data_IF_509623525587
#
_entry.id   IF_509623525587
#
_cell.length_a   1.000
_cell.length_b   1.000
_cell.length_c   1.000
_cell.angle_alpha   90.00
_cell.angle_beta   90.00
_cell.angle_gamma   90.00
#
_symmetry.space_group_name_H-M   'P 1'
#
loop_
_entity.id
_entity.type
_entity.pdbx_description
1 polymer ?
#
# COMPACT_ATOMS: atom_id res chain seq x y z
N UNK A 1 60.07 25.66 39.00
CA UNK A 1 59.55 26.54 38.07
C UNK A 1 58.68 26.01 37.12
N UNK A 2 57.26 25.89 36.80
CA UNK A 2 56.74 25.21 35.93
C UNK A 2 56.27 26.21 34.75
N UNK A 3 56.50 25.80 33.61
CA UNK A 3 56.47 26.68 32.14
C UNK A 3 54.77 26.89 31.95
N UNK A 4 54.57 27.75 32.00
CA UNK A 4 52.74 28.03 31.51
C UNK A 4 52.52 26.96 30.14
N UNK A 5 51.17 26.71 30.24
CA UNK A 5 50.77 26.07 29.33
C UNK A 5 50.78 26.13 27.84
N UNK A 6 50.79 26.47 26.90
CA UNK A 6 50.47 27.15 25.42
C UNK A 6 49.15 27.26 25.34
N UNK A 7 49.08 28.44 24.85
CA UNK A 7 47.42 29.04 24.59
C UNK A 7 46.99 27.91 23.15
N UNK A 8 45.51 27.88 23.77
CA UNK A 8 44.68 27.16 23.10
C UNK A 8 44.55 27.83 21.56
N UNK A 9 45.27 27.01 20.53
CA UNK A 9 44.62 27.16 19.14
C UNK A 9 42.98 27.83 19.34
N UNK A 10 42.95 28.96 18.11
CA UNK A 10 41.57 29.68 18.00
C UNK A 10 40.80 28.31 17.35
N UNK A 11 39.65 28.70 17.21
CA UNK A 11 38.86 27.52 17.34
C UNK A 11 38.46 27.41 15.56
N UNK A 12 38.23 26.60 15.03
CA UNK A 12 38.19 26.86 13.32
C UNK A 12 36.78 27.75 12.99
N UNK A 13 37.22 28.60 12.10
CA UNK A 13 36.23 29.77 11.80
C UNK A 13 35.04 28.75 10.94
N UNK A 14 34.06 28.54 11.37
CA UNK A 14 32.51 28.11 10.33
C UNK A 14 32.78 28.47 9.23
N UNK A 15 32.70 27.48 8.28
CA UNK A 15 33.01 27.39 6.81
C UNK A 15 31.99 28.14 6.68
N UNK A 16 31.80 28.89 5.04
CA UNK A 16 30.76 29.46 4.37
C UNK A 16 29.05 28.84 5.13
N UNK A 17 28.37 28.76 5.84
CA UNK A 17 27.21 28.45 5.88
C UNK A 17 26.18 28.34 4.07
N UNK A 18 25.80 27.79 3.64
CA UNK A 18 25.13 27.70 2.52
C UNK A 18 23.72 27.91 3.09
N UNK A 19 23.19 28.88 2.56
CA UNK A 19 22.12 29.45 2.59
C UNK A 19 20.91 28.83 2.71
N UNK A 20 20.02 28.12 3.64
CA UNK A 20 19.21 27.70 3.75
C UNK A 20 17.82 28.47 3.27
N UNK A 21 17.49 27.82 1.85
CA UNK A 21 16.23 28.55 1.70
C UNK A 21 15.29 27.55 1.29
N UNK A 22 14.18 27.85 2.31
CA UNK A 22 13.29 26.85 2.33
C UNK A 22 11.61 27.84 2.11
N UNK A 23 10.51 27.02 1.60
CA UNK A 23 9.14 27.94 1.20
C UNK A 23 8.59 26.88 1.66
N UNK A 24 7.52 27.55 2.91
CA UNK A 24 7.18 26.57 3.91
C UNK A 24 5.45 26.80 2.93
N UNK A 25 5.45 27.25 1.32
CA UNK A 25 3.72 27.17 0.84
C UNK A 25 4.19 25.93 0.32
N UNK A 26 5.51 25.33 -0.38
CA UNK A 26 5.88 24.17 -0.72
C UNK A 26 5.76 23.16 0.28
N UNK A 27 6.31 22.91 1.17
CA UNK A 27 6.00 21.59 1.97
C UNK A 27 4.84 21.65 2.39
N UNK A 28 4.10 22.85 2.43
CA UNK A 28 2.08 22.54 2.73
C UNK A 28 1.80 21.98 1.15
N UNK A 29 1.70 22.97 0.34
CA UNK A 29 1.23 21.84 -1.10
C UNK A 29 1.31 20.09 -0.79
N UNK A 30 2.88 20.45 -0.75
CA UNK A 30 3.15 18.75 -1.01
C UNK A 30 2.61 18.16 0.25
N UNK A 31 2.40 18.53 1.57
CA UNK A 31 1.40 17.61 2.34
C UNK A 31 -0.20 17.74 1.70
N UNK A 32 -0.65 18.48 0.95
CA UNK A 32 -2.06 18.28 0.53
C UNK A 32 -1.88 17.41 -0.82
N UNK A 33 -0.67 16.97 -1.40
CA UNK A 33 -0.97 15.80 -2.12
C UNK A 33 -0.91 14.72 -1.71
N UNK A 34 0.15 14.88 -0.32
CA UNK A 34 -0.15 13.33 0.29
C UNK A 34 -1.47 13.46 1.08
N UNK A 35 -2.17 13.78 1.39
CA UNK A 35 -3.73 13.89 2.17
C UNK A 35 -4.48 13.38 0.91
N UNK A 36 -4.37 14.24 -0.77
CA UNK A 36 -5.04 13.68 -1.45
C UNK A 36 -4.56 11.88 -2.34
N UNK A 37 -3.23 11.45 -1.81
CA UNK A 37 -2.91 10.20 -1.88
C UNK A 37 -3.43 9.50 -0.98
N UNK A 38 -3.82 9.55 0.52
CA UNK A 38 -4.48 9.00 1.20
C UNK A 38 -5.56 8.94 1.18
N UNK A 39 -6.70 9.50 0.40
CA UNK A 39 -7.85 9.96 0.24
C UNK A 39 -7.87 8.78 -1.23
N UNK A 40 -7.25 8.68 -2.42
CA UNK A 40 -6.96 8.08 -3.45
C UNK A 40 -6.45 6.45 -3.11
N UNK A 41 -5.89 6.00 -1.87
CA UNK A 41 -6.29 4.89 -1.30
C UNK A 41 -6.80 4.18 -0.61
N UNK A 42 -7.69 4.90 -0.03
CA UNK A 42 -9.03 4.53 0.42
C UNK A 42 -10.57 4.60 -0.51
N UNK A 43 -10.34 5.25 -1.94
CA UNK A 43 -11.26 5.35 -2.71
C UNK A 43 -10.90 3.50 -3.56
N UNK A 44 -9.30 3.22 -3.85
CA UNK A 44 -8.78 1.87 -4.63
C UNK A 44 -9.48 1.02 -3.75
N UNK A 45 -9.43 0.88 -2.19
CA UNK A 45 -9.32 -0.31 -1.41
C UNK A 45 -11.14 -0.13 -1.69
N UNK A 46 -12.35 0.44 -1.53
CA UNK A 46 -13.29 0.48 -1.43
C UNK A 46 -14.08 -0.20 -3.07
N UNK A 47 -13.12 0.22 -3.84
CA UNK A 47 -13.29 -0.20 -5.74
C UNK A 47 -13.22 -1.69 -5.54
N UNK A 48 -12.02 -1.66 -5.17
CA UNK A 48 -11.59 -3.26 -4.47
C UNK A 48 -12.74 -4.06 -4.14
N UNK A 49 -13.26 -3.60 -2.44
CA UNK A 49 -14.09 -4.54 -2.03
C UNK A 49 -15.59 -4.73 -2.50
N UNK A 50 -16.10 -3.49 -3.28
CA UNK A 50 -17.14 -3.38 -3.82
C UNK A 50 -17.16 -4.86 -4.61
N UNK A 51 -16.16 -4.83 -5.99
CA UNK A 51 -15.74 -5.70 -7.03
C UNK A 51 -15.70 -6.62 -6.65
N UNK A 52 -14.96 -7.51 -5.25
CA UNK A 52 -14.94 -8.90 -4.65
C UNK A 52 -16.36 -9.31 -4.39
N UNK A 53 -17.22 -8.59 -3.81
CA UNK A 53 -18.59 -8.34 -3.08
C UNK A 53 -19.36 -9.16 -4.41
N UNK A 54 -19.10 -8.23 -5.61
CA UNK A 54 -19.94 -8.84 -6.73
C UNK A 54 -19.57 -10.14 -7.12
N UNK A 55 -18.40 -10.53 -7.23
CA UNK A 55 -18.04 -11.96 -7.27
C UNK A 55 -17.85 -13.16 -6.60
N UNK A 56 -18.92 -12.76 -5.12
CA UNK A 56 -18.74 -13.25 -4.50
C UNK A 56 -18.96 -15.40 -4.91
N UNK A 57 -18.67 -16.20 -4.39
CA UNK A 57 -18.41 -17.37 -5.00
C UNK A 57 -17.95 -17.75 -6.66
N UNK A 58 -17.19 -17.04 -6.82
CA UNK A 58 -16.19 -17.24 -8.30
C UNK A 58 -15.22 -18.60 -8.12
N UNK A 59 -14.94 -18.98 -7.10
CA UNK A 59 -14.43 -20.22 -7.22
C UNK A 59 -15.18 -21.68 -7.07
N UNK A 60 -16.26 -21.71 -6.98
CA UNK A 60 -17.24 -22.66 -6.66
C UNK A 60 -17.42 -23.12 -5.38
N UNK A 61 -17.73 -23.93 -4.87
CA UNK A 61 -17.75 -25.09 -3.60
C UNK A 61 -16.96 -26.26 -3.64
N UNK A 62 -16.48 -26.99 -4.57
CA UNK A 62 -16.18 -28.04 -5.04
C UNK A 62 -14.66 -28.23 -4.06
N UNK A 63 -13.73 -29.27 -3.32
CA UNK A 63 -12.56 -29.31 -2.65
C UNK A 63 -11.41 -28.66 -3.13
N UNK A 64 -11.86 -28.42 -4.80
CA UNK A 64 -10.42 -27.70 -4.88
C UNK A 64 -10.71 -26.16 -4.44
N UNK A 65 -12.19 -25.77 -4.45
CA UNK A 65 -12.65 -24.35 -4.62
C UNK A 65 -11.80 -24.15 -2.75
N UNK A 66 -12.34 -25.28 -2.12
CA UNK A 66 -12.37 -24.81 -0.88
C UNK A 66 -10.63 -24.68 0.11
N UNK A 67 -9.82 -25.68 -0.91
CA UNK A 67 -7.93 -25.59 -0.67
C UNK A 67 -8.01 -24.12 -1.56
N UNK A 68 -8.68 -23.76 -2.47
CA UNK A 68 -7.72 -22.21 -2.84
C UNK A 68 -8.26 -21.22 -2.17
N UNK A 69 -9.54 -21.25 -1.48
CA UNK A 69 -10.20 -20.57 -0.48
C UNK A 69 -9.05 -20.31 0.84
N UNK A 70 -8.87 -20.96 1.33
CA UNK A 70 -7.98 -21.48 2.47
C UNK A 70 -5.96 -20.61 2.44
N UNK A 71 -6.19 -20.27 1.63
CA UNK A 71 -5.41 -19.22 1.23
C UNK A 71 -5.12 -17.80 0.35
N UNK A 72 -6.43 -18.23 -0.43
CA UNK A 72 -6.93 -16.73 -1.33
C UNK A 72 -7.61 -15.70 0.33
N UNK A 73 -8.40 -16.13 1.23
CA UNK A 73 -9.08 -15.15 2.07
C UNK A 73 -8.16 -15.06 3.04
N UNK A 74 -7.10 -15.08 3.27
CA UNK A 74 -5.88 -14.71 4.35
C UNK A 74 -5.27 -13.70 3.51
N UNK A 75 -4.93 -13.91 2.53
CA UNK A 75 -4.10 -13.16 1.59
C UNK A 75 -5.00 -11.75 1.41
N UNK A 76 -6.14 -11.86 1.19
CA UNK A 76 -7.21 -10.48 0.57
C UNK A 76 -7.21 -10.34 1.79
N UNK A 77 -7.37 -10.87 3.43
CA UNK A 77 -7.34 -10.12 4.83
C UNK A 77 -6.47 -9.36 4.56
N UNK A 78 -5.06 -9.99 4.67
CA UNK A 78 -3.97 -8.99 4.14
C UNK A 78 -3.71 -8.13 3.62
N UNK A 79 -4.03 -8.19 2.27
CA UNK A 79 -4.54 -6.73 1.69
C UNK A 79 -4.91 -5.51 2.16
N UNK A 80 -5.98 -6.33 2.69
CA UNK A 80 -7.31 -5.22 3.07
C UNK A 80 -6.53 -4.38 4.07
N UNK A 81 -6.00 -5.39 5.58
CA UNK A 81 -5.49 -4.38 6.47
C UNK A 81 -4.05 -3.30 5.76
N UNK A 82 -3.12 -3.94 4.72
CA UNK A 82 -2.68 -3.22 3.98
C UNK A 82 -2.52 -1.86 3.61
N UNK A 83 -4.34 -1.72 3.19
CA UNK A 83 -4.48 -0.61 2.68
C UNK A 83 -4.88 0.86 3.75
N UNK A 84 -5.53 -0.23 5.02
CA UNK A 84 -5.62 0.27 6.37
C UNK A 84 -4.74 1.36 7.40
N UNK A 85 -3.17 0.50 7.00
CA UNK A 85 -2.01 0.97 7.21
C UNK A 85 -1.28 1.94 6.00
N UNK A 86 -1.72 1.88 4.83
CA UNK A 86 -0.89 2.57 3.83
C UNK A 86 -1.60 4.02 3.78
N UNK A 87 -3.14 4.03 4.33
CA UNK A 87 -3.92 5.07 4.26
C UNK A 87 -3.48 6.34 5.44
N UNK A 88 -3.09 5.30 6.99
CA UNK A 88 -2.74 5.74 7.69
C UNK A 88 -1.20 6.44 7.53
N UNK A 89 -0.20 6.15 7.19
CA UNK A 89 0.32 6.07 6.61
C UNK A 89 1.17 7.92 6.14
N UNK A 90 -0.02 7.49 4.61
CA UNK A 90 -0.15 8.89 4.19
C UNK A 90 -0.58 10.19 4.69
N UNK A 91 -1.65 9.89 6.10
CA UNK A 91 -2.05 10.86 6.47
C UNK A 91 -1.06 11.22 7.60
N UNK A 92 -0.18 10.09 7.77
CA UNK A 92 1.15 10.95 9.16
C UNK A 92 1.88 11.79 8.25
N UNK A 93 2.39 11.53 6.80
CA UNK A 93 3.65 11.79 6.31
C UNK A 93 2.69 13.67 5.69
N UNK A 94 1.48 13.33 5.34
CA UNK A 94 0.60 14.80 5.05
C UNK A 94 0.83 15.90 6.54
N UNK A 95 0.52 15.31 7.72
CA UNK A 95 0.49 15.95 9.24
C UNK A 95 1.56 16.49 8.97
N UNK A 96 2.80 15.79 8.82
CA UNK A 96 4.22 16.01 9.37
C UNK A 96 4.54 16.83 8.53
N UNK A 97 5.04 17.06 6.90
CA UNK A 97 4.38 18.23 6.46
C UNK A 97 3.96 19.40 6.41
N UNK A 98 2.72 19.60 6.69
CA UNK A 98 2.16 20.20 6.91
C UNK A 98 2.76 21.26 8.82
N UNK A 99 3.11 20.17 9.68
CA UNK A 99 3.73 20.69 10.80
C UNK A 99 5.20 21.43 10.50
N UNK A 100 5.84 20.70 9.80
CA UNK A 100 7.22 21.54 9.24
C UNK A 100 6.99 22.76 8.07
N UNK A 101 6.43 22.89 7.29
CA UNK A 101 5.57 24.41 6.84
C UNK A 101 5.16 25.36 7.83
N UNK A 102 4.46 24.99 8.34
CA UNK A 102 4.27 26.27 10.11
C UNK A 102 5.28 26.15 10.92
N UNK A 103 6.40 25.57 11.05
CA UNK A 103 7.83 25.65 11.59
C UNK A 103 8.65 26.59 11.08
N UNK A 104 8.52 26.33 9.50
CA UNK A 104 9.64 26.84 8.71
C UNK A 104 8.71 28.34 8.82
N UNK A 105 7.51 28.67 8.26
CA UNK A 105 7.36 29.92 8.40
C UNK A 105 7.49 30.85 9.84
N UNK A 106 7.18 29.71 10.97
CA UNK A 106 7.19 30.94 12.32
C UNK A 106 8.68 31.23 12.44
N UNK A 107 9.43 30.52 12.45
CA UNK A 107 11.27 30.92 11.90
C UNK A 107 11.06 31.61 11.07
N UNK A 108 10.88 31.79 9.87
CA UNK A 108 11.09 33.29 9.06
C UNK A 108 10.68 34.40 9.00
N UNK A 109 9.42 34.20 10.34
CA UNK A 109 8.90 35.32 10.58
C UNK A 109 9.33 35.92 11.78
N UNK A 110 9.77 35.37 12.68
CA UNK A 110 11.22 35.31 13.98
C UNK A 110 12.01 35.94 13.99
N UNK A 111 13.03 35.16 12.80
CA UNK A 111 14.18 36.25 12.15
C UNK A 111 13.77 37.53 11.27
N UNK A 112 12.92 37.64 10.62
CA UNK A 112 12.76 38.69 10.37
C UNK A 112 11.86 39.97 11.02
N UNK A 113 12.12 39.10 12.09
CA UNK A 113 11.60 40.58 13.58
C UNK A 113 9.82 40.80 12.83
N UNK A 114 9.14 39.89 11.91
CA UNK A 114 7.46 40.19 11.81
C UNK A 114 6.86 39.63 12.31
N UNK A 115 5.32 39.78 12.14
CA UNK A 115 4.04 38.68 12.35
C UNK A 115 4.15 37.94 11.53
N UNK A 116 4.18 36.69 12.04
CA UNK A 116 3.98 35.46 11.23
C UNK A 116 3.09 35.49 10.09
N UNK A 117 1.88 36.13 10.57
CA UNK A 117 0.33 36.21 9.88
C UNK A 117 -0.28 34.85 10.41
N UNK A 118 -1.32 34.88 9.24
CA UNK A 118 -2.25 33.68 9.17
C UNK A 118 -1.53 32.68 9.29
N UNK A 119 -1.84 31.50 10.07
CA UNK A 119 -1.01 29.97 10.05
C UNK A 119 -1.72 29.25 8.88
N UNK A 120 -0.70 27.98 8.65
CA UNK A 120 -1.61 26.79 7.79
C UNK A 120 -2.51 26.08 7.92
N UNK A 121 -3.75 25.77 7.38
CA UNK A 121 -4.91 25.28 7.92
C UNK A 121 -4.61 23.70 8.26
N UNK A 122 -4.85 23.63 9.64
CA UNK A 122 -4.62 22.07 9.67
C UNK A 122 -5.02 20.72 9.20
N UNK A 123 -3.85 19.82 8.20
CA UNK A 123 -4.39 18.40 7.83
C UNK A 123 -4.25 17.42 8.82
N UNK A 124 -5.69 17.25 9.62
CA UNK A 124 -5.70 16.03 10.51
C UNK A 124 -6.09 14.91 9.62
N UNK A 125 -5.23 13.62 9.75
CA UNK A 125 -5.45 12.76 9.43
C UNK A 125 -6.67 11.94 9.85
N UNK A 126 -7.34 11.68 8.03
CA UNK A 126 -8.69 11.27 8.72
C UNK A 126 -8.59 9.50 9.48
N UNK A 127 -9.67 9.39 10.51
CA UNK A 127 -9.73 8.10 11.00
C UNK A 127 -9.76 7.08 10.31
N UNK A 128 -9.09 6.17 9.78
CA UNK A 128 -9.64 4.71 9.13
C UNK A 128 -10.37 3.30 9.59
N UNK A 129 -11.60 3.72 8.94
CA UNK A 129 -12.31 2.21 9.76
C UNK A 129 -12.00 0.92 9.55
N UNK A 130 -11.52 0.31 10.48
CA UNK A 130 -11.03 -0.80 10.22
C UNK A 130 -11.55 -1.98 8.92
N UNK A 131 -10.55 -2.12 8.65
CA UNK A 131 -10.41 -3.48 7.51
C UNK A 131 -11.98 -4.41 7.10
N UNK A 132 -12.55 -4.19 6.63
CA UNK A 132 -14.01 -5.09 6.05
C UNK A 132 -13.30 -6.37 6.11
N UNK A 133 -14.08 -7.85 6.56
CA UNK A 133 -13.68 -8.87 5.95
C UNK A 133 -13.84 -9.13 4.56
N UNK A 134 -13.19 -9.80 4.47
CA UNK A 134 -13.15 -10.43 2.83
C UNK A 134 -14.45 -10.75 2.43
N UNK A 135 -14.38 -10.40 1.37
CA UNK A 135 -15.96 -11.36 1.32
C UNK A 135 -15.44 -12.97 0.05
N UNK A 136 -16.77 -13.81 0.37
CA UNK A 136 -16.09 -15.57 0.10
C UNK A 136 -15.73 -15.17 -1.08
N UNK A 137 -14.67 -15.60 -1.72
CA UNK A 137 -15.03 -16.69 -2.82
C UNK A 137 -15.77 -18.00 -3.29
N UNK A 138 -15.77 -18.49 -2.43
CA UNK A 138 -16.61 -19.75 -2.56
C UNK A 138 -18.13 -19.65 -2.89
N UNK A 139 -18.57 -20.33 -3.38
CA UNK A 139 -20.53 -20.59 -3.93
C UNK A 139 -20.84 -21.32 -2.50
N UNK A 140 -21.97 -21.03 -2.62
CA UNK A 140 -23.34 -21.84 -1.78
C UNK A 140 -23.51 -23.01 -1.37
N UNK A 141 -23.08 -23.64 -2.83
CA UNK A 141 -23.17 -24.80 -2.90
C UNK A 141 -24.72 -25.32 -3.27
N UNK A 142 -25.07 -24.80 -3.07
CA UNK A 142 -26.85 -24.74 -3.66
C UNK A 142 -27.43 -24.22 -5.19
N UNK A 143 -26.80 -25.28 -6.31
CA UNK A 143 -27.28 -25.83 -7.22
C UNK A 143 -28.40 -26.81 -7.03
N UNK A 144 -29.30 -26.74 -7.18
CA UNK A 144 -30.46 -27.20 -6.95
C UNK A 144 -30.45 -27.99 -8.80
N UNK A 145 -29.43 -27.78 -9.72
CA UNK A 145 -29.07 -28.43 -11.08
C UNK A 145 -28.44 -29.96 -10.25
N UNK A 146 -27.41 -29.93 -9.89
CA UNK A 146 -26.82 -30.76 -8.89
C UNK A 146 -27.48 -31.63 -8.02
N UNK A 147 -28.94 -31.34 -7.23
CA UNK A 147 -29.95 -32.05 -6.98
C UNK A 147 -30.21 -33.51 -8.16
N UNK A 148 -30.23 -32.61 -9.45
CA UNK A 148 -30.75 -33.15 -10.94
C UNK A 148 -29.92 -34.43 -11.36
N UNK A 149 -28.19 -34.09 -11.10
CA UNK A 149 -27.18 -35.12 -11.35
C UNK A 149 -26.54 -36.23 -10.25
N UNK A 150 -26.50 -37.11 -10.44
CA UNK A 150 -26.49 -38.47 -9.82
C UNK A 150 -25.14 -37.69 -9.05
N UNK A 151 -25.09 -38.15 -7.77
CA UNK A 151 -23.73 -37.49 -6.89
C UNK A 151 -22.69 -38.36 -7.07
N UNK A 152 -22.32 -38.90 -7.95
CA UNK A 152 -20.94 -39.85 -8.59
C UNK A 152 -20.32 -38.70 -9.52
N UNK A 153 -21.16 -37.79 -9.95
CA UNK A 153 -20.78 -36.57 -10.94
C UNK A 153 -20.17 -35.81 -10.43
N UNK A 154 -20.85 -35.14 -9.37
CA UNK A 154 -20.80 -33.96 -8.42
C UNK A 154 -19.69 -33.46 -8.13
N UNK A 155 -18.45 -34.90 -8.17
CA UNK A 155 -17.09 -34.68 -7.64
C UNK A 155 -16.12 -33.93 -9.14
N UNK A 156 -16.54 -34.43 -10.02
CA UNK A 156 -16.08 -34.51 -11.47
C UNK A 156 -16.64 -33.11 -12.36
N UNK A 157 -17.38 -32.05 -11.72
CA UNK A 157 -18.42 -31.44 -12.19
C UNK A 157 -17.99 -30.18 -11.76
N UNK A 158 -17.17 -28.91 -12.60
CA UNK A 158 -15.95 -27.98 -12.20
C UNK A 158 -17.40 -26.81 -11.87
N UNK A 159 -17.62 -26.37 -10.52
CA UNK A 159 -18.37 -25.80 -9.48
C UNK A 159 -18.18 -24.26 -9.81
N UNK A 160 -16.77 -23.53 -10.10
CA UNK A 160 -16.16 -22.67 -10.62
C UNK A 160 -16.69 -21.69 -11.60
N UNK A 161 -17.03 -20.74 -11.86
CA UNK A 161 -16.69 -19.56 -12.44
C UNK A 161 -15.89 -19.22 -13.16
N UNK A 162 -15.03 -19.38 -14.48
CA UNK A 162 -13.74 -18.75 -14.83
C UNK A 162 -13.42 -17.58 -15.63
N UNK A 163 -14.85 -17.10 -15.91
CA UNK A 163 -15.12 -15.93 -16.47
C UNK A 163 -14.91 -15.02 -15.19
N UNK A 164 -15.74 -15.11 -14.02
CA UNK A 164 -15.66 -14.31 -12.57
C UNK A 164 -13.91 -14.02 -11.67
N UNK A 165 -13.50 -15.72 -12.03
CA UNK A 165 -12.35 -15.50 -11.69
C UNK A 165 -11.08 -14.81 -12.65
N UNK A 166 -11.55 -14.80 -13.91
CA UNK A 166 -10.73 -13.71 -14.06
C UNK A 166 -10.89 -12.36 -14.35
N UNK A 167 -12.07 -12.56 -13.95
CA UNK A 167 -12.46 -10.64 -13.56
C UNK A 167 -12.35 -10.50 -11.87
N UNK A 168 -11.90 -11.50 -11.02
CA UNK A 168 -11.43 -11.67 -9.46
C UNK A 168 -9.65 -11.37 -10.26
N UNK A 169 -9.24 -11.26 -10.88
CA UNK A 169 -7.91 -11.37 -11.44
C UNK A 169 -7.48 -9.99 -12.10
N UNK A 170 -8.46 -9.66 -12.77
CA UNK A 170 -8.47 -7.89 -13.06
C UNK A 170 -8.56 -7.06 -12.36
N UNK A 171 -9.63 -7.62 -11.17
CA UNK A 171 -9.61 -6.58 -9.80
C UNK A 171 -8.62 -6.36 -8.98
N UNK A 172 -7.94 -7.22 -8.55
CA UNK A 172 -6.66 -7.17 -7.91
C UNK A 172 -5.44 -6.52 -8.52
N UNK A 173 -5.27 -6.86 -10.19
CA UNK A 173 -4.23 -6.22 -10.87
C UNK A 173 -4.32 -4.46 -11.40
N UNK A 174 -6.01 -4.12 -11.35
CA UNK A 174 -5.98 -2.73 -11.50
C UNK A 174 -5.41 -1.79 -10.38
N UNK A 175 -5.98 -2.63 -8.83
CA UNK A 175 -5.80 -2.35 -7.72
C UNK A 175 -4.14 -2.23 -7.15
N UNK A 176 -3.77 -2.99 -8.18
CA UNK A 176 -1.68 -2.66 -8.02
C UNK A 176 -1.56 -1.07 -8.60
N UNK A 177 -1.95 -1.21 -10.03
CA UNK A 177 -1.78 -0.39 -10.65
C UNK A 177 -2.27 0.91 -10.29
N UNK A 178 -3.08 0.93 -10.03
CA UNK A 178 -3.63 2.37 -8.84
C UNK A 178 -2.90 2.55 -7.88
N UNK A 179 -2.59 1.81 -6.53
CA UNK A 179 -1.80 1.84 -5.89
C UNK A 179 -0.01 2.54 -6.24
N UNK A 180 0.23 1.64 -7.52
CA UNK A 180 1.63 1.77 -8.14
C UNK A 180 1.65 3.23 -7.89
N UNK A 181 0.98 3.76 -9.31
CA UNK A 181 0.35 5.46 -9.75
C UNK A 181 0.50 6.56 -8.49
N UNK A 182 -0.29 5.94 -7.87
CA UNK A 182 -0.14 6.65 -6.32
C UNK A 182 1.14 6.99 -5.97
N UNK A 183 2.03 5.91 -5.60
CA UNK A 183 3.37 6.06 -5.29
C UNK A 183 4.05 7.10 -6.41
N UNK A 184 4.34 6.79 -7.66
CA UNK A 184 4.76 7.58 -8.45
C UNK A 184 4.23 8.72 -8.39
N UNK A 185 3.05 9.43 -8.26
CA UNK A 185 2.57 10.87 -8.28
C UNK A 185 3.59 11.36 -6.58
N UNK A 186 3.01 10.76 -6.02
CA UNK A 186 3.56 11.31 -4.43
C UNK A 186 5.26 11.27 -4.37
N UNK A 187 6.20 10.60 -5.33
CA UNK A 187 7.38 10.84 -5.25
C UNK A 187 7.91 11.98 -5.93
N UNK A 188 6.84 12.27 -7.11
CA UNK A 188 6.92 13.28 -7.76
C UNK A 188 7.07 14.34 -7.32
N UNK A 189 5.90 14.33 -6.51
CA UNK A 189 5.90 15.78 -5.40
C UNK A 189 7.03 16.02 -4.56
N UNK A 190 7.44 15.13 -3.91
CA UNK A 190 8.68 14.55 -3.11
C UNK A 190 10.14 15.74 -3.56
N UNK A 191 9.77 14.78 -5.20
CA UNK A 191 10.93 15.43 -6.08
C UNK A 191 11.12 16.70 -6.12
N UNK A 192 9.81 17.56 -6.95
CA UNK A 192 9.49 18.78 -6.61
C UNK A 192 9.90 19.74 -5.64
N UNK A 193 9.38 18.94 -4.21
CA UNK A 193 9.53 20.01 -3.06
C UNK A 193 11.61 19.84 -2.43
N UNK A 194 11.89 18.91 -3.49
CA UNK A 194 13.83 18.85 -2.91
C UNK A 194 14.32 19.60 -4.18
N UNK A 195 13.61 20.14 -5.25
CA UNK A 195 14.26 21.35 -6.24
C UNK A 195 13.83 22.32 -6.24
N UNK A 196 12.83 22.13 -5.05
CA UNK A 196 12.95 23.80 -4.80
C UNK A 196 13.09 24.64 -3.83
N UNK A 197 13.58 23.64 -2.93
CA UNK A 197 14.21 23.93 -1.49
C UNK A 197 15.75 23.51 -1.17
N UNK A 198 16.54 24.44 -0.86
CA UNK A 198 17.48 24.27 -0.20
C UNK A 198 17.92 23.84 1.62
N UNK A 199 17.70 22.62 1.65
CA UNK A 199 17.87 22.36 3.28
C UNK A 199 18.04 21.42 3.22
N UNK A 200 19.03 20.50 4.97
CA UNK A 200 19.49 19.34 4.92
C UNK A 200 18.62 18.33 5.57
N UNK A 201 17.01 18.65 5.65
CA UNK A 201 15.87 17.76 5.75
C UNK A 201 15.43 17.52 4.57
N UNK A 202 15.91 17.93 3.12
CA UNK A 202 15.45 17.07 2.26
C UNK A 202 16.17 16.23 1.86
N UNK A 203 17.51 15.70 2.34
CA UNK A 203 17.69 14.32 2.27
C UNK A 203 17.31 13.92 3.29
N UNK A 204 17.06 14.22 4.13
CA UNK A 204 16.51 12.98 5.49
C UNK A 204 15.15 12.66 5.17
N UNK A 205 14.16 13.88 4.05
CA UNK A 205 12.94 13.25 3.02
C UNK A 205 13.11 12.26 2.52
N UNK A 206 14.35 12.23 1.62
CA UNK A 206 14.19 11.02 0.59
C UNK A 206 14.35 10.00 1.20
N UNK A 207 15.41 9.85 2.05
CA UNK A 207 16.02 8.79 2.65
C UNK A 207 14.72 7.93 3.40
N UNK A 208 14.01 8.73 4.10
CA UNK A 208 12.45 8.70 4.58
C UNK A 208 11.20 7.94 3.49
N UNK A 209 11.30 8.28 2.21
CA UNK A 209 10.54 8.30 1.53
C UNK A 209 11.40 6.61 0.88
N UNK A 210 12.37 6.63 0.25
CA UNK A 210 12.88 5.15 -0.14
C UNK A 210 12.82 4.45 0.81
N UNK A 211 12.98 4.07 2.45
CA UNK A 211 12.18 3.60 3.55
C UNK A 211 11.32 3.26 3.07
N UNK A 212 10.11 4.08 3.25
CA UNK A 212 8.44 3.64 3.05
C UNK A 212 7.97 3.07 1.53
N UNK A 213 8.70 3.82 0.71
CA UNK A 213 7.91 3.41 -0.36
C UNK A 213 8.65 2.56 -1.62
N UNK A 214 9.95 2.19 -1.63
CA UNK A 214 11.38 1.75 -2.25
C UNK A 214 11.33 0.33 -1.95
N UNK A 215 11.93 0.14 -0.48
CA UNK A 215 12.43 -1.01 0.05
C UNK A 215 11.27 -2.41 -0.39
N UNK A 216 11.48 -2.93 -0.15
CA UNK A 216 11.15 -4.50 -0.60
C UNK A 216 9.65 -4.87 0.25
N UNK A 217 10.20 -4.15 1.55
CA UNK A 217 9.26 -4.50 3.02
C UNK A 217 8.44 -3.29 2.97
N UNK A 218 8.50 -2.37 2.19
CA UNK A 218 7.87 -1.03 2.20
C UNK A 218 6.20 -1.36 1.63
N UNK A 219 5.45 -0.76 2.65
CA UNK A 219 3.89 -0.86 2.12
C UNK A 219 3.53 -0.30 0.57
N UNK A 220 4.18 0.58 0.58
CA UNK A 220 3.74 0.69 -1.12
C UNK A 220 4.32 0.15 -2.60
N UNK A 221 5.33 -1.18 -1.70
CA UNK A 221 6.31 -1.78 -2.75
C UNK A 221 5.48 -3.46 -2.54
N UNK A 222 5.08 -3.54 -1.00
CA UNK A 222 4.51 -4.67 -0.63
C UNK A 222 2.90 -4.78 -1.27
N UNK A 223 2.23 -4.21 -1.30
CA UNK A 223 0.93 -4.30 -1.38
C UNK A 223 0.50 -4.24 -2.32
N UNK A 224 0.92 -3.59 -3.50
CA UNK A 224 0.99 -3.91 -5.18
C UNK A 224 1.87 -5.26 -5.51
N UNK A 225 3.11 -5.69 -4.71
CA UNK A 225 3.19 -7.60 -4.80
C UNK A 225 2.23 -8.11 -4.37
N UNK A 226 1.25 -7.76 -3.85
CA UNK A 226 0.42 -8.54 -2.66
C UNK A 226 -0.67 -8.78 -4.05
N UNK A 227 -1.05 -8.08 -4.07
CA UNK A 227 -2.56 -7.78 -4.78
C UNK A 227 -1.93 -8.69 -6.61
N UNK A 228 -0.22 -8.41 -7.13
CA UNK A 228 -0.24 -9.49 -8.24
C UNK A 228 -0.34 -10.90 -8.04
N UNK A 229 0.27 -11.16 -6.70
CA UNK A 229 0.44 -12.91 -6.09
C UNK A 229 -1.10 -12.96 -6.20
N UNK A 230 -2.10 -12.76 -6.04
CA UNK A 230 -3.64 -12.71 -5.28
C UNK A 230 -4.27 -12.79 -6.93
N UNK A 231 -3.64 -11.88 -7.84
CA UNK A 231 -4.25 -11.83 -9.15
C UNK A 231 -3.92 -12.84 -10.11
N UNK A 232 -2.70 -13.39 -10.32
CA UNK A 232 -2.08 -14.86 -10.73
C UNK A 232 -2.44 -15.68 -10.41
N UNK A 233 -2.64 -16.08 -9.19
CA UNK A 233 -3.70 -16.95 -8.63
C UNK A 233 -5.10 -17.30 -8.58
N UNK A 234 -5.54 -15.95 -8.71
CA UNK A 234 -7.24 -16.08 -9.14
C UNK A 234 -6.78 -16.91 -10.82
N UNK A 235 -5.59 -16.55 -11.70
CA UNK A 235 -5.69 -16.78 -13.19
C UNK A 235 -5.54 -18.17 -13.34
N UNK A 236 -3.81 -18.56 -12.60
CA UNK A 236 -3.60 -19.90 -12.45
C UNK A 236 -5.37 -20.47 -11.96
N UNK A 237 -5.71 -20.22 -11.00
CA UNK A 237 -6.93 -21.34 -10.38
C UNK A 237 -7.90 -21.55 -11.92
N UNK A 238 -8.26 -20.51 -12.63
CA UNK A 238 -9.37 -20.51 -13.78
C UNK A 238 -8.51 -21.33 -14.68
N UNK A 239 -7.10 -21.22 -15.25
CA UNK A 239 -6.74 -21.83 -16.41
C UNK A 239 -6.53 -23.42 -16.25
N UNK A 240 -6.71 -23.98 -14.64
CA UNK A 240 -6.72 -25.41 -14.70
C UNK A 240 -8.07 -26.10 -14.98
N UNK A 241 -9.01 -24.87 -15.14
CA UNK A 241 -10.60 -25.48 -15.40
C UNK A 241 -10.87 -25.42 -17.43
N UNK A 242 -10.48 -24.45 -17.93
CA UNK A 242 -10.45 -23.98 -19.08
C UNK A 242 -9.41 -25.41 -20.21
N UNK A 243 -8.46 -26.06 -19.64
CA UNK A 243 -7.39 -27.19 -20.47
C UNK A 243 -9.13 -28.64 -20.39
N UNK A 244 -9.01 -29.13 -21.63
CA UNK A 244 -9.79 -30.51 -21.41
C UNK A 244 -9.41 -31.52 -21.19
N UNK A 245 -7.95 -31.61 -20.99
CA UNK A 245 -7.01 -32.64 -20.37
C UNK A 245 -7.07 -32.84 -18.91
N UNK A 246 -7.44 -31.75 -18.25
CA UNK A 246 -7.86 -32.17 -17.04
C UNK A 246 -9.20 -32.79 -16.42
N UNK A 247 -10.04 -33.23 -17.09
CA UNK A 247 -11.68 -33.94 -17.03
C UNK A 247 -10.94 -35.03 -16.89
N UNK A 248 -9.56 -35.80 -16.70
CA UNK A 248 -9.58 -36.88 -16.45
C UNK A 248 -8.34 -37.22 -15.56
N UNK A 249 -7.62 -36.37 -14.98
CA UNK A 249 -6.63 -36.30 -14.17
C UNK A 249 -6.65 -35.35 -13.30
N UNK A 250 -6.63 -35.58 -12.12
CA UNK A 250 -6.17 -35.15 -10.89
C UNK A 250 -6.44 -35.57 -9.33
N UNK A 251 -5.36 -36.69 -9.65
CA UNK A 251 -5.10 -37.19 -8.68
C UNK A 251 -3.25 -36.62 -9.21
N UNK A 252 -3.36 -35.90 -7.73
CA UNK A 252 -1.65 -35.62 -7.31
C UNK A 252 -1.20 -34.25 -7.80
N UNK A 253 -1.35 -32.70 -7.13
CA UNK A 253 -0.29 -32.07 -7.16
C UNK A 253 -0.88 -30.98 -6.15
N UNK A 254 -0.14 -30.90 -4.99
CA UNK A 254 0.04 -29.62 -3.78
C UNK A 254 0.21 -28.63 -4.62
N UNK A 255 -0.49 -27.23 -4.74
CA UNK A 255 0.64 -26.15 -4.94
C UNK A 255 0.91 -25.11 -3.72
N UNK A 256 1.97 -24.33 -3.63
CA UNK A 256 2.87 -24.06 -2.92
C UNK A 256 2.32 -22.46 -2.59
N UNK A 257 1.81 -22.17 -1.77
CA UNK A 257 1.92 -20.53 -1.14
C UNK A 257 2.48 -20.55 0.38
N UNK A 258 3.71 -20.92 0.61
CA UNK A 258 4.12 -20.66 1.76
C UNK A 258 5.41 -19.56 1.70
N UNK A 259 5.74 -18.75 1.04
CA UNK A 259 5.93 -17.76 0.81
C UNK A 259 5.68 -16.39 1.39
N UNK A 260 4.30 -16.38 1.90
CA UNK A 260 4.44 -15.20 2.52
C UNK A 260 4.20 -14.96 4.20
N UNK A 261 5.22 -15.27 4.61
CA UNK A 261 5.29 -14.96 6.18
C UNK A 261 5.49 -13.44 6.61
N UNK A 262 4.94 -12.49 6.79
CA UNK A 262 4.98 -11.10 7.26
C UNK A 262 6.84 -10.92 8.13
N UNK A 263 7.51 -10.81 8.44
CA UNK A 263 8.45 -10.88 9.57
C UNK A 263 7.82 -10.26 10.93
N UNK A 264 8.22 -11.15 11.44
CA UNK A 264 8.10 -10.96 13.23
C UNK A 264 8.52 -9.85 14.07
N UNK A 265 7.66 -8.76 14.16
CA UNK A 265 8.39 -7.94 15.37
C UNK A 265 9.37 -8.08 15.66
N UNK A 266 10.49 -7.77 15.91
CA UNK A 266 11.78 -7.72 17.27
C UNK A 266 11.25 -6.50 17.93
N UNK A 267 11.73 -6.46 19.33
CA UNK A 267 11.01 -5.58 20.41
C UNK A 267 12.22 -4.11 20.01
#
# INVERSE_FOLDING_TARGET
>A
MTAPPPPLAPAPEPGPATPVDVRPEDYYRVAQEFRDGQNAVMQTYRTLDNRLRELTGAAGHDEPAQKFDASYTPAVRAIFSGFVRLHELLGGIARGLAESAENHRRADAESAGSDPGGGFPPLWPDTCPAAAEPPAVLGDGDTNLLATISDWVVPYYPSGDVARMHELAAAFAATRDGVQAIADDLHAQLLSLAANNVAEDLDALEEFWQRVAVKDSALLTSLPAACAAVANSCGDYASRWSTPATRSATSSKKPALNSLRPPVSVS
#
